data_IF_412109907235
#
_entry.id   IF_412109907235
#
_cell.length_a   1.000
_cell.length_b   1.000
_cell.length_c   1.000
_cell.angle_alpha   90.00
_cell.angle_beta   90.00
_cell.angle_gamma   90.00
#
_symmetry.space_group_name_H-M   'P 1'
#
loop_
_entity.id
_entity.type
_entity.pdbx_description
1 polymer ?
#
# COMPACT_ATOMS: atom_id res chain seq x y z
N UNK A 1 1.55 12.93 -17.93
CA UNK A 1 2.69 11.85 -17.33
C UNK A 1 2.41 12.46 -15.72
N UNK A 2 2.69 11.19 -14.65
CA UNK A 2 2.71 11.98 -13.27
C UNK A 2 4.00 12.71 -13.23
N UNK A 3 3.50 13.74 -12.06
CA UNK A 3 5.52 14.18 -11.65
C UNK A 3 6.09 13.74 -10.29
N UNK A 4 5.46 13.06 -9.88
CA UNK A 4 5.92 11.97 -8.49
C UNK A 4 4.87 11.03 -8.05
N UNK A 5 5.52 9.68 -7.37
CA UNK A 5 5.20 8.85 -7.09
C UNK A 5 4.52 8.81 -5.27
N UNK A 6 3.74 8.61 -4.98
CA UNK A 6 3.73 7.92 -3.36
C UNK A 6 3.43 6.69 -3.04
N UNK A 7 3.63 6.02 -2.40
CA UNK A 7 3.80 4.42 -2.15
C UNK A 7 3.31 4.30 -0.46
N UNK A 8 2.23 3.58 -0.37
CA UNK A 8 1.87 2.87 1.22
C UNK A 8 1.90 1.69 1.12
N UNK A 9 2.08 1.00 2.69
CA UNK A 9 2.10 -0.12 2.59
C UNK A 9 0.78 0.54 3.65
N UNK A 10 -0.08 -1.18 3.58
CA UNK A 10 -1.83 -1.26 4.81
C UNK A 10 -1.70 -2.55 4.87
N UNK A 11 -1.88 -2.61 6.14
CA UNK A 11 -2.08 -4.32 6.59
C UNK A 11 -3.95 -4.60 7.03
N UNK A 12 -4.10 -5.60 6.15
CA UNK A 12 -6.11 -5.86 6.18
C UNK A 12 -5.72 -7.19 7.29
N UNK A 13 -6.91 -7.67 7.61
CA UNK A 13 -6.71 -8.88 8.08
C UNK A 13 -7.51 -9.90 6.92
N UNK A 14 -7.96 -9.90 6.20
CA UNK A 14 -8.45 -11.00 5.39
C UNK A 14 -8.37 -9.90 3.84
N UNK A 15 -8.48 -11.74 2.60
CA UNK A 15 -8.06 -10.62 1.96
C UNK A 15 -9.46 -9.98 1.44
N UNK A 16 -10.56 -9.89 1.79
CA UNK A 16 -11.84 -9.57 1.24
C UNK A 16 -11.29 -8.48 1.70
N UNK A 17 -11.15 -7.99 2.79
CA UNK A 17 -10.78 -6.23 3.49
C UNK A 17 -9.80 -5.82 2.03
N UNK A 18 -8.83 -6.26 1.47
CA UNK A 18 -7.86 -5.59 0.44
C UNK A 18 -8.98 -5.43 -0.93
N UNK A 19 -10.20 -6.43 -0.98
CA UNK A 19 -10.71 -5.92 -2.14
C UNK A 19 -11.50 -4.70 -2.14
N UNK A 20 -11.96 -4.29 -0.76
CA UNK A 20 -13.13 -3.32 -0.14
C UNK A 20 -11.78 -1.99 -0.47
N UNK A 21 -10.73 -2.47 0.19
CA UNK A 21 -9.94 -1.20 -0.08
C UNK A 21 -9.56 -1.00 -1.54
N UNK A 22 -9.44 -1.52 -2.60
CA UNK A 22 -9.47 -1.80 -3.91
C UNK A 22 -10.29 -0.82 -4.05
N UNK A 23 -11.51 -1.12 -3.89
CA UNK A 23 -12.87 -0.68 -4.84
C UNK A 23 -13.00 1.14 -4.18
N UNK A 24 -12.44 1.26 -2.83
CA UNK A 24 -12.72 2.49 -2.28
C UNK A 24 -11.15 3.54 -3.25
N UNK A 25 -9.99 2.89 -2.88
CA UNK A 25 -8.32 3.10 -3.46
C UNK A 25 -9.10 3.90 -5.11
N UNK A 26 -9.72 3.05 -5.89
CA UNK A 26 -10.37 3.28 -7.62
C UNK A 26 -11.41 4.20 -7.34
N UNK A 27 -12.05 4.13 -6.17
CA UNK A 27 -13.09 5.79 -6.58
C UNK A 27 -12.35 7.04 -5.64
N UNK A 28 -11.10 6.89 -4.87
CA UNK A 28 -11.12 8.14 -4.69
C UNK A 28 -9.74 8.65 -5.50
N UNK A 29 -8.96 7.66 -6.62
CA UNK A 29 -7.93 7.85 -6.91
C UNK A 29 -7.84 7.85 -8.45
N UNK A 30 -8.84 6.84 -9.08
CA UNK A 30 -9.07 6.61 -10.65
C UNK A 30 -8.00 6.63 -11.11
N UNK A 31 -7.47 7.05 -12.33
CA UNK A 31 -6.56 6.96 -13.14
C UNK A 31 -4.99 7.36 -12.50
N UNK A 32 -5.13 7.56 -11.42
CA UNK A 32 -3.55 7.96 -10.51
C UNK A 32 -3.57 6.93 -9.52
N UNK A 33 -4.07 5.75 -9.28
CA UNK A 33 -3.71 4.72 -8.93
C UNK A 33 -2.82 3.98 -9.87
N UNK A 34 -1.23 4.16 -9.50
CA UNK A 34 -0.43 3.19 -10.40
C UNK A 34 -0.17 1.53 -10.16
N UNK A 35 -0.28 1.27 -8.70
CA UNK A 35 -0.20 0.11 -8.61
C UNK A 35 -0.79 -0.55 -7.13
N UNK A 36 -1.32 -1.51 -7.43
CA UNK A 36 -2.10 -2.16 -5.57
C UNK A 36 -1.88 -3.47 -6.08
N UNK A 37 -0.71 -4.16 -4.60
CA UNK A 37 -0.84 -5.45 -5.11
C UNK A 37 -0.50 -6.25 -3.66
N UNK A 38 -1.25 -7.29 -3.43
CA UNK A 38 -1.93 -7.71 -2.48
C UNK A 38 -0.22 -8.98 -1.98
N UNK A 39 0.34 -8.88 -0.88
CA UNK A 39 0.92 -9.93 0.18
C UNK A 39 0.40 -10.87 0.76
N UNK A 40 0.74 -11.78 1.23
CA UNK A 40 0.06 -12.84 2.14
C UNK A 40 1.18 -12.94 3.24
N UNK A 41 0.92 -13.54 4.12
CA UNK A 41 1.74 -13.83 5.87
C UNK A 41 3.23 -14.46 5.33
N UNK A 42 2.85 -15.59 4.27
CA UNK A 42 3.75 -16.60 3.79
C UNK A 42 4.89 -15.33 2.77
N UNK A 43 4.47 -14.98 2.02
CA UNK A 43 5.18 -13.93 0.85
C UNK A 43 6.51 -13.50 1.94
N UNK A 44 5.92 -12.46 3.06
CA UNK A 44 6.60 -11.84 4.01
C UNK A 44 7.49 -12.57 4.49
N UNK A 45 6.93 -13.72 5.30
CA UNK A 45 8.03 -14.86 6.55
C UNK A 45 9.01 -14.88 5.22
N UNK A 46 9.15 -15.17 3.70
CA UNK A 46 10.55 -15.74 3.39
C UNK A 46 11.02 -14.45 3.16
N UNK A 47 10.53 -13.35 2.99
CA UNK A 47 11.50 -12.12 2.64
C UNK A 47 12.05 -11.70 3.97
N UNK A 48 11.35 -12.05 5.18
CA UNK A 48 12.00 -11.85 6.54
C UNK A 48 13.10 -12.54 6.70
N UNK A 49 13.25 -13.75 6.17
CA UNK A 49 13.77 -14.86 6.39
C UNK A 49 15.44 -14.94 5.45
N UNK A 50 15.02 -14.53 4.44
CA UNK A 50 16.26 -14.32 3.40
C UNK A 50 16.61 -12.77 3.23
N UNK A 51 16.15 -11.72 3.41
CA UNK A 51 16.53 -10.68 2.99
C UNK A 51 17.15 -9.84 4.97
N UNK A 52 18.13 -10.17 5.55
CA UNK A 52 18.21 -9.72 6.53
C UNK A 52 19.01 -8.42 6.82
N UNK A 53 19.10 -7.78 5.91
CA UNK A 53 20.00 -6.49 5.36
C UNK A 53 19.11 -5.10 4.91
N UNK A 54 17.60 -5.69 4.90
CA UNK A 54 16.62 -4.76 4.75
C UNK A 54 15.54 -4.30 6.06
N UNK A 55 15.52 -3.06 6.07
CA UNK A 55 13.88 -2.77 6.76
C UNK A 55 12.39 -3.58 6.12
N UNK A 56 11.88 -3.99 7.20
CA UNK A 56 10.63 -4.61 6.53
C UNK A 56 9.29 -3.48 7.46
N UNK A 57 8.88 -2.83 6.64
CA UNK A 57 8.00 -1.81 7.46
C UNK A 57 7.14 -2.46 8.39
N UNK A 58 6.64 -3.26 7.86
CA UNK A 58 5.15 -4.52 8.02
C UNK A 58 5.53 -5.55 8.00
N UNK A 59 5.43 -6.08 9.22
CA UNK A 59 6.17 -7.84 9.07
C UNK A 59 5.24 -8.81 9.20
N UNK A 60 5.33 -9.87 9.13
CA UNK A 60 4.73 -10.97 9.06
C UNK A 60 3.46 -11.51 10.55
N UNK A 61 3.39 -10.26 11.24
CA UNK A 61 2.30 -10.68 12.44
C UNK A 61 0.62 -10.24 11.90
N UNK A 62 0.78 -9.51 10.58
CA UNK A 62 -0.14 -8.93 9.84
C UNK A 62 -0.45 -10.16 8.91
N UNK A 63 -1.66 -10.71 8.80
CA UNK A 63 -1.88 -11.84 8.10
C UNK A 63 -1.99 -11.20 6.70
N UNK A 64 -2.20 -10.40 6.31
CA UNK A 64 -2.21 -9.96 4.52
C UNK A 64 -1.92 -8.27 4.43
N UNK A 65 -1.17 -7.91 3.45
CA UNK A 65 -0.07 -6.73 2.90
C UNK A 65 -0.95 -6.30 1.94
N UNK A 66 -1.26 -4.95 2.42
CA UNK A 66 -0.90 -4.43 0.31
C UNK A 66 -0.10 -2.97 0.45
N UNK A 67 0.54 -3.41 -0.68
CA UNK A 67 1.38 -2.19 -1.47
C UNK A 67 0.84 -1.21 -2.50
N UNK A 68 0.67 0.16 -2.21
CA UNK A 68 -0.47 0.83 -3.06
C UNK A 68 0.63 1.87 -3.86
N UNK A 69 0.74 2.28 -5.08
CA UNK A 69 1.33 3.40 -5.74
C UNK A 69 0.29 4.28 -6.11
N UNK A 70 0.53 5.56 -6.52
CA UNK A 70 -0.05 6.44 -6.81
C UNK A 70 0.53 7.77 -7.26
N UNK A 71 0.30 7.95 -8.55
CA UNK A 71 0.97 9.34 -9.25
C UNK A 71 0.54 10.19 -8.85
N UNK A 72 1.25 11.67 -8.63
CA UNK A 72 0.47 12.89 -8.00
C UNK A 72 1.22 13.37 -9.07
N UNK A 73 0.46 14.35 -9.41
CA UNK A 73 -0.18 15.90 -10.81
C UNK A 73 0.93 16.80 -10.17
N UNK A 74 0.96 16.75 -8.80
CA UNK A 74 1.79 18.27 -8.43
C UNK A 74 2.33 17.75 -7.22
N UNK A 75 3.43 17.66 -7.07
CA UNK A 75 4.74 16.87 -6.36
C UNK A 75 5.36 18.01 -5.12
N UNK A 76 4.56 19.39 -5.08
CA UNK A 76 4.83 20.15 -4.11
C UNK A 76 3.59 20.24 -3.12
N UNK A 77 2.78 19.32 -3.09
CA UNK A 77 1.50 19.38 -2.05
C UNK A 77 1.61 17.52 -2.07
N UNK A 78 2.61 17.22 -1.87
CA UNK A 78 2.29 15.19 -1.53
C UNK A 78 0.96 15.27 -0.33
N UNK A 79 0.27 14.48 -0.62
CA UNK A 79 -1.65 14.28 -0.18
C UNK A 79 -0.59 13.48 1.29
N UNK A 80 -1.61 14.20 2.00
CA UNK A 80 -1.16 14.27 3.61
C UNK A 80 -1.39 13.13 3.96
N UNK A 81 -0.73 12.00 4.70
CA UNK A 81 -1.45 10.63 5.51
C UNK A 81 -2.94 10.88 6.23
N UNK A 82 -3.00 11.93 7.28
CA UNK A 82 -3.62 12.62 7.91
C UNK A 82 -5.08 12.52 6.81
N UNK A 83 -5.25 12.65 5.63
CA UNK A 83 -6.04 12.86 5.37
C UNK A 83 -7.16 10.97 4.90
N UNK A 84 -6.15 10.46 5.30
CA UNK A 84 -6.38 8.67 5.60
C UNK A 84 -7.27 8.35 6.86
N UNK A 85 -6.90 9.32 7.79
CA UNK A 85 -6.69 8.29 9.03
C UNK A 85 -8.30 8.60 9.54
N UNK A 86 -9.74 8.22 8.59
CA UNK A 86 -10.66 8.86 8.75
C UNK A 86 -11.39 7.17 8.56
N UNK A 87 -10.46 6.47 8.17
CA UNK A 87 -10.83 4.89 8.05
C UNK A 87 -10.43 3.93 8.76
#
# INVERSE_FOLDING_TARGET
MPQGYTTTLAAVENPYKAIDLLKDAKTSFGENLSAFEIMNKTSIECVEKQMTNYRIPLDSSYPWQILIEMGNLNPQNPMRMNEWSSF
#
